data_IF_612653204896
#
_entry.id   IF_612653204896
#
_cell.length_a   1.000
_cell.length_b   1.000
_cell.length_c   1.000
_cell.angle_alpha   90.00
_cell.angle_beta   90.00
_cell.angle_gamma   90.00
#
_symmetry.space_group_name_H-M   'P 1'
#
loop_
_entity.id
_entity.type
_entity.pdbx_description
1 polymer ?
#
# COMPACT_ATOMS: atom_id res chain seq x y z
N UNK A 1 -6.12 7.74 -11.71
CA UNK A 1 -5.68 6.96 -13.13
C UNK A 1 -5.70 8.54 -14.29
N UNK A 2 -7.17 8.74 -14.34
CA UNK A 2 -7.52 9.61 -15.19
C UNK A 2 -7.22 10.97 -14.84
N UNK A 3 -7.75 11.59 -13.63
CA UNK A 3 -7.59 13.12 -12.97
C UNK A 3 -6.23 13.05 -12.57
N UNK A 4 -5.82 12.25 -11.84
CA UNK A 4 -4.38 12.75 -11.02
C UNK A 4 -3.32 12.12 -11.37
N UNK A 5 -3.22 11.38 -12.52
CA UNK A 5 -2.10 11.07 -13.09
C UNK A 5 -1.56 11.21 -14.61
N UNK A 6 -3.27 12.18 -15.43
CA UNK A 6 -2.55 12.68 -16.49
C UNK A 6 -2.60 11.21 -17.48
N UNK A 7 -3.43 10.01 -17.16
CA UNK A 7 -3.40 8.53 -18.06
C UNK A 7 -4.51 8.76 -18.66
N UNK A 8 -4.64 9.32 -19.72
CA UNK A 8 -6.10 9.61 -20.18
C UNK A 8 -5.33 9.90 -21.75
N UNK A 9 -5.82 9.23 -23.38
CA UNK A 9 -5.10 9.66 -24.00
C UNK A 9 -5.84 11.35 -24.65
N UNK A 10 -7.36 10.96 -24.17
CA UNK A 10 -8.14 11.85 -24.67
C UNK A 10 -7.88 13.46 -23.77
N UNK A 11 -7.79 13.41 -22.81
CA UNK A 11 -7.32 14.76 -21.38
C UNK A 11 -6.45 14.75 -21.76
N UNK A 12 -5.27 14.32 -22.53
CA UNK A 12 -3.69 14.68 -21.75
C UNK A 12 -3.39 14.15 -20.62
N UNK A 13 -1.80 14.70 -20.44
CA UNK A 13 -0.77 14.37 -19.09
C UNK A 13 -1.40 15.71 -18.50
N UNK A 14 -3.02 16.41 -18.13
CA UNK A 14 -3.18 17.45 -17.21
C UNK A 14 -3.59 16.46 -16.31
N UNK A 15 -3.04 17.40 -15.15
CA UNK A 15 -3.99 16.69 -13.51
C UNK A 15 -4.93 17.60 -13.34
N UNK A 16 -6.23 16.94 -13.01
CA UNK A 16 -7.14 17.28 -13.17
C UNK A 16 -7.74 17.46 -11.45
N UNK A 17 -8.61 18.47 -10.74
CA UNK A 17 -8.50 18.71 -9.78
C UNK A 17 -7.34 18.76 -8.43
N UNK A 18 -7.43 19.33 -7.61
CA UNK A 18 -6.55 19.59 -6.65
C UNK A 18 -6.97 18.83 -5.22
N UNK A 19 -6.67 17.76 -4.80
CA UNK A 19 -6.77 17.19 -3.67
C UNK A 19 -5.72 18.13 -2.25
N UNK A 20 -6.64 18.96 -2.06
CA UNK A 20 -5.97 19.34 -0.34
C UNK A 20 -6.40 18.39 0.84
N UNK A 21 -5.25 17.65 1.20
CA UNK A 21 -5.45 16.58 2.12
C UNK A 21 -4.86 17.49 2.97
N UNK A 22 -5.42 18.28 4.08
CA UNK A 22 -4.84 18.69 5.03
C UNK A 22 -5.04 17.85 6.56
N UNK A 23 -3.81 17.04 6.25
CA UNK A 23 -2.99 16.25 8.02
C UNK A 23 -4.19 16.44 9.36
N UNK A 24 -4.15 17.63 9.08
CA UNK A 24 -4.18 18.35 10.57
C UNK A 24 -6.07 18.29 10.93
N UNK A 25 -6.65 18.22 10.05
CA UNK A 25 -8.42 18.61 10.28
C UNK A 25 -9.42 17.52 10.28
N UNK A 26 -8.47 15.88 10.11
CA UNK A 26 -8.97 14.37 10.78
C UNK A 26 -10.23 14.40 9.72
N UNK A 27 -10.95 15.27 8.33
CA UNK A 27 -11.73 15.28 7.58
C UNK A 27 -11.24 15.91 6.59
N UNK A 28 -10.67 15.61 4.63
CA UNK A 28 -11.04 16.56 4.00
C UNK A 28 -12.24 17.59 3.80
N UNK A 29 -11.70 18.86 4.05
CA UNK A 29 -12.42 20.26 3.95
C UNK A 29 -12.14 20.85 2.45
N UNK A 30 -12.77 20.08 1.23
CA UNK A 30 -12.31 20.54 -0.02
C UNK A 30 -11.52 19.75 -1.24
N UNK A 31 -11.97 19.31 -1.43
CA UNK A 31 -11.67 18.52 -3.28
C UNK A 31 -12.06 19.79 -4.06
N UNK A 32 -11.17 20.63 -4.76
CA UNK A 32 -12.05 22.05 -5.35
C UNK A 32 -11.27 21.44 -7.05
N UNK A 33 -13.10 21.21 -7.44
CA UNK A 33 -12.72 21.08 -8.63
C UNK A 33 -12.49 22.49 -9.82
N UNK A 34 -11.26 22.63 -10.70
CA UNK A 34 -10.59 22.96 -11.14
C UNK A 34 -10.74 22.97 -12.81
N UNK A 35 -12.16 22.56 -13.06
CA UNK A 35 -12.38 21.87 -14.29
C UNK A 35 -13.47 22.22 -14.74
N UNK A 36 -14.08 22.47 -16.11
CA UNK A 36 -15.42 22.49 -16.84
C UNK A 36 -16.51 21.72 -16.52
N UNK A 37 -17.96 21.34 -16.54
CA UNK A 37 -18.61 20.33 -16.62
C UNK A 37 -18.41 19.83 -17.92
N UNK A 38 -17.64 19.97 -19.01
CA UNK A 38 -17.47 19.15 -20.33
C UNK A 38 -16.28 18.89 -19.82
N UNK A 39 -15.54 19.17 -19.05
CA UNK A 39 -14.41 18.41 -18.76
C UNK A 39 -14.89 17.25 -17.93
N UNK A 40 -15.36 17.69 -16.73
CA UNK A 40 -16.16 16.27 -15.90
C UNK A 40 -16.73 15.54 -17.00
N UNK A 41 -17.47 15.42 -17.68
CA UNK A 41 -18.08 14.73 -18.44
C UNK A 41 -16.78 13.89 -19.58
N UNK A 42 -16.45 14.36 -19.86
CA UNK A 42 -14.90 13.98 -20.63
C UNK A 42 -14.41 12.89 -19.40
N UNK A 43 -13.94 13.17 -18.53
CA UNK A 43 -13.31 12.05 -17.25
C UNK A 43 -14.23 10.95 -17.32
N UNK A 44 -15.88 11.28 -16.82
CA UNK A 44 -16.59 10.63 -16.67
C UNK A 44 -16.58 9.54 -17.80
N UNK A 45 -16.69 9.38 -18.95
CA UNK A 45 -16.12 8.94 -20.25
C UNK A 45 -15.55 8.25 -20.17
N UNK A 46 -13.84 8.71 -19.62
CA UNK A 46 -12.80 7.87 -19.97
C UNK A 46 -12.73 6.85 -18.91
N UNK A 47 -13.27 7.03 -17.76
CA UNK A 47 -13.36 6.47 -16.09
C UNK A 47 -14.46 5.21 -16.38
N UNK A 48 -15.35 5.34 -17.52
CA UNK A 48 -16.56 4.21 -17.67
C UNK A 48 -15.51 3.05 -18.77
N UNK A 49 -14.75 3.88 -19.92
CA UNK A 49 -14.32 2.95 -20.83
C UNK A 49 -13.21 2.37 -19.76
N UNK A 50 -12.71 2.49 -19.47
CA UNK A 50 -10.99 1.95 -18.58
C UNK A 50 -12.01 1.19 -17.93
N UNK A 51 -13.02 1.00 -17.11
CA UNK A 51 -13.89 -0.30 -16.23
C UNK A 51 -14.83 -1.18 -17.09
N UNK A 52 -14.97 -0.53 -18.49
CA UNK A 52 -15.71 -1.80 -19.41
C UNK A 52 -14.54 -2.44 -19.50
N UNK A 53 -13.53 -1.52 -20.48
CA UNK A 53 -12.27 -2.72 -21.18
C UNK A 53 -11.88 -3.60 -20.04
N UNK A 54 -11.70 -3.24 -18.36
CA UNK A 54 -11.01 -4.31 -17.90
C UNK A 54 -12.22 -5.38 -17.28
N UNK A 55 -13.00 -4.76 -17.36
CA UNK A 55 -14.26 -5.77 -17.38
C UNK A 55 -14.29 -7.05 -18.25
N UNK A 56 -14.17 -6.47 -19.35
CA UNK A 56 -14.62 -7.25 -20.57
C UNK A 56 -13.19 -8.43 -20.81
N UNK A 57 -11.93 -7.41 -21.08
CA UNK A 57 -10.90 -8.25 -20.55
C UNK A 57 -10.97 -9.36 -19.61
N UNK A 58 -11.24 -8.99 -18.52
CA UNK A 58 -11.42 -9.88 -17.43
C UNK A 58 -12.68 -11.15 -17.00
N UNK A 59 -13.26 -10.90 -17.99
CA UNK A 59 -14.26 -11.65 -18.83
C UNK A 59 -13.99 -12.95 -19.81
N UNK A 60 -12.88 -12.28 -20.76
CA UNK A 60 -12.58 -13.21 -21.36
C UNK A 60 -11.30 -14.08 -21.18
N UNK A 61 -10.78 -13.13 -19.99
CA UNK A 61 -9.62 -14.37 -19.37
C UNK A 61 -10.22 -15.02 -18.82
N UNK A 62 -11.41 -15.08 -18.08
CA UNK A 62 -12.15 -16.23 -17.46
C UNK A 62 -12.96 -17.21 -18.13
N UNK A 63 -13.79 -16.84 -19.19
CA UNK A 63 -14.06 -17.83 -20.26
C UNK A 63 -12.66 -18.35 -21.49
N UNK A 64 -11.55 -18.02 -21.52
CA UNK A 64 -10.60 -18.78 -22.00
C UNK A 64 -10.59 -19.71 -21.02
N UNK A 65 -9.92 -19.20 -20.08
CA UNK A 65 -9.69 -20.28 -18.92
C UNK A 65 -10.66 -21.14 -18.02
N UNK A 66 -11.85 -21.58 -18.48
CA UNK A 66 -13.46 -21.76 -17.79
C UNK A 66 -12.57 -22.75 -17.37
N UNK A 67 -12.02 -23.93 -17.76
CA UNK A 67 -11.50 -25.06 -17.06
C UNK A 67 -11.25 -25.46 -15.99
N UNK A 68 -9.65 -24.76 -15.96
CA UNK A 68 -8.85 -23.96 -14.89
C UNK A 68 -9.47 -24.03 -13.39
N UNK A 69 -11.31 -22.82 -14.28
CA UNK A 69 -11.69 -22.17 -13.06
C UNK A 69 -12.69 -22.90 -12.26
N UNK A 70 -13.30 -23.93 -13.45
CA UNK A 70 -13.67 -25.07 -12.71
C UNK A 70 -12.92 -25.98 -11.83
N UNK A 71 -11.90 -26.11 -12.11
CA UNK A 71 -10.83 -27.18 -11.22
C UNK A 71 -10.98 -26.20 -9.83
N UNK A 72 -10.50 -25.17 -10.06
CA UNK A 72 -9.91 -24.27 -8.56
C UNK A 72 -11.69 -24.30 -7.64
N UNK A 73 -12.70 -24.00 -8.04
CA UNK A 73 -13.87 -24.17 -7.93
C UNK A 73 -14.08 -25.56 -7.45
N UNK A 74 -13.82 -26.18 -7.78
CA UNK A 74 -13.85 -27.91 -7.17
C UNK A 74 -13.16 -28.52 -6.33
N UNK A 75 -11.67 -27.67 -6.28
CA UNK A 75 -11.11 -27.72 -5.40
C UNK A 75 -11.59 -27.25 -3.78
N UNK A 76 -12.07 -25.87 -4.36
CA UNK A 76 -12.27 -25.22 -2.92
C UNK A 76 -13.48 -25.79 -1.95
N UNK A 77 -14.44 -26.39 -2.85
CA UNK A 77 -15.14 -27.23 -2.29
C UNK A 77 -14.89 -28.50 -1.13
N UNK A 78 -13.28 -28.73 -1.83
CA UNK A 78 -12.62 -29.92 -0.74
C UNK A 78 -12.25 -29.17 0.17
N UNK A 79 -11.50 -28.13 0.03
CA UNK A 79 -10.24 -28.11 0.76
C UNK A 79 -10.74 -26.64 1.93
N UNK A 80 -11.74 -25.95 1.19
CA UNK A 80 -11.96 -24.52 2.08
C UNK A 80 -10.83 -23.19 1.32
N UNK A 81 -9.50 -23.34 1.66
CA UNK A 81 -8.82 -22.73 1.22
C UNK A 81 -7.41 -22.89 0.88
N UNK A 82 -7.48 -22.29 -0.18
CA UNK A 82 -6.30 -23.11 -1.07
C UNK A 82 -5.31 -21.77 -1.10
N UNK A 83 -3.80 -22.55 -1.17
CA UNK A 83 -2.38 -21.40 -0.91
C UNK A 83 -1.81 -21.60 -2.46
N UNK A 84 -1.09 -20.20 -2.38
CA UNK A 84 -0.19 -20.30 -3.85
C UNK A 84 0.15 -20.76 -4.94
N UNK A 85 1.08 -22.54 -3.98
CA UNK A 85 1.55 -23.57 -4.49
C UNK A 85 0.62 -24.53 -5.59
N UNK A 86 -0.80 -24.57 -4.24
CA UNK A 86 -1.51 -25.70 -5.27
C UNK A 86 -2.06 -25.10 -6.05
N UNK A 87 -2.42 -23.38 -6.24
CA UNK A 87 -3.61 -22.88 -7.32
C UNK A 87 -2.45 -23.08 -8.44
N UNK A 88 -1.44 -22.67 -8.27
CA UNK A 88 0.02 -22.74 -9.12
C UNK A 88 -0.55 -23.82 -10.09
N UNK A 89 -0.31 -25.24 -9.57
CA UNK A 89 -0.73 -26.61 -9.79
C UNK A 89 -1.88 -26.46 -10.46
N UNK A 90 -2.68 -26.60 -10.16
CA UNK A 90 -3.97 -26.39 -10.60
C UNK A 90 -4.20 -25.57 -12.37
N UNK A 91 -3.67 -24.29 -11.93
CA UNK A 91 -3.01 -23.77 -13.04
C UNK A 91 -2.17 -24.18 -14.05
N UNK A 92 -1.27 -25.38 -13.79
CA UNK A 92 -0.32 -26.09 -14.63
C UNK A 92 -1.08 -27.07 -14.80
N UNK A 93 -2.44 -27.69 -14.63
CA UNK A 93 -2.69 -28.94 -14.84
C UNK A 93 -1.93 -30.07 -14.28
N UNK A 94 -1.61 -29.41 -12.89
CA UNK A 94 -1.10 -30.85 -11.68
C UNK A 94 -2.31 -30.75 -11.10
N UNK A 95 -2.80 -32.10 -10.10
CA UNK A 95 -3.31 -32.65 -9.33
C UNK A 95 -2.37 -31.69 -7.71
N UNK A 96 -3.05 -31.00 -7.15
CA UNK A 96 -1.91 -30.63 -6.01
C UNK A 96 -2.13 -31.56 -4.93
N UNK A 97 -1.22 -31.39 -4.74
CA UNK A 97 -0.99 -32.75 -3.27
C UNK A 97 -1.14 -31.84 -2.20
N UNK A 98 -2.43 -32.99 -1.26
CA UNK A 98 -2.83 -32.58 0.37
C UNK A 98 -1.53 -32.59 1.30
N UNK A 99 -0.44 -32.93 1.11
CA UNK A 99 0.31 -32.72 1.76
C UNK A 99 0.70 -31.28 2.74
N UNK A 100 0.39 -31.79 3.91
CA UNK A 100 -0.13 -29.83 4.89
C UNK A 100 1.45 -29.39 4.91
N UNK A 101 1.56 -28.67 4.33
CA UNK A 101 2.61 -27.57 4.07
C UNK A 101 2.32 -26.38 4.89
N UNK A 102 2.94 -26.99 6.26
CA UNK A 102 2.91 -26.20 7.85
C UNK A 102 3.95 -25.62 7.18
N UNK A 103 3.59 -24.34 6.39
CA UNK A 103 5.21 -23.44 6.39
C UNK A 103 5.23 -21.85 6.77
N UNK A 104 4.26 -21.95 7.80
CA UNK A 104 4.07 -20.68 8.68
C UNK A 104 5.45 -20.06 8.40
N UNK A 105 5.63 -18.68 7.47
CA UNK A 105 6.14 -17.61 7.74
C UNK A 105 6.52 -17.24 9.24
N UNK A 106 7.19 -17.70 10.01
CA UNK A 106 7.63 -16.77 11.46
C UNK A 106 8.41 -16.09 10.52
N UNK A 107 7.26 -14.50 11.06
CA UNK A 107 7.52 -13.32 10.67
C UNK A 107 8.84 -13.42 11.43
N UNK A 108 10.11 -13.37 11.19
CA UNK A 108 11.36 -13.07 11.90
C UNK A 108 11.68 -11.59 12.35
N UNK A 109 10.28 -11.35 13.52
CA UNK A 109 10.90 -9.94 14.67
C UNK A 109 12.11 -9.58 14.47
N UNK A 110 12.70 -8.90 13.65
CA UNK A 110 13.66 -7.94 13.44
C UNK A 110 14.03 -8.20 15.70
N UNK A 111 15.00 -8.48 15.97
CA UNK A 111 15.10 -7.71 17.37
C UNK A 111 15.11 -6.66 17.38
N UNK A 112 14.42 -5.72 18.18
CA UNK A 112 14.58 -3.79 18.02
C UNK A 112 16.22 -3.86 18.56
N UNK A 113 16.74 -3.02 17.61
CA UNK A 113 18.01 -2.59 18.08
C UNK A 113 18.16 -2.28 19.54
N UNK A 114 18.99 -2.44 20.80
CA UNK A 114 19.61 -2.76 22.06
C UNK A 114 19.73 -1.10 21.98
N UNK A 115 18.94 -0.55 23.40
CA UNK A 115 19.25 0.43 23.80
C UNK A 115 20.37 0.11 24.92
N UNK A 116 21.81 0.08 24.35
CA UNK A 116 23.00 -0.34 25.13
C UNK A 116 22.95 0.65 26.40
N UNK A 117 22.75 0.80 27.46
CA UNK A 117 23.84 0.31 28.52
C UNK A 117 24.38 2.22 28.90
N UNK A 118 23.27 2.97 29.65
CA UNK A 118 24.13 4.40 29.86
C UNK A 118 24.26 4.03 31.31
N UNK A 119 24.34 2.96 31.79
CA UNK A 119 24.91 2.60 33.53
C UNK A 119 25.95 2.47 34.11
N UNK A 120 27.40 3.09 33.09
CA UNK A 120 28.62 2.84 33.86
C UNK A 120 29.39 4.11 33.10
N UNK A 121 28.90 5.16 33.11
CA UNK A 121 29.56 6.41 33.47
C UNK A 121 29.47 7.42 34.38
N UNK A 122 29.04 6.71 35.86
CA UNK A 122 29.10 7.64 37.14
C UNK A 122 30.27 7.52 38.00
N UNK A 123 31.19 7.52 37.72
CA UNK A 123 32.55 6.93 38.64
C UNK A 123 33.66 6.99 37.88
N UNK A 124 34.52 8.65 37.90
CA UNK A 124 36.08 8.98 38.42
C UNK A 124 35.76 10.60 37.80
N UNK A 125 35.64 11.35 38.37
CA UNK A 125 36.42 13.18 38.65
C UNK A 125 35.73 13.52 39.61
N UNK A 126 35.84 13.55 40.66
CA UNK A 126 37.60 14.12 41.11
C UNK A 126 36.80 15.27 41.45
N UNK A 127 36.48 16.02 42.65
CA UNK A 127 36.71 17.31 43.41
C UNK A 127 37.17 18.37 43.02
N UNK A 128 36.50 19.34 42.74
CA UNK A 128 36.71 20.91 42.82
C UNK A 128 35.67 21.91 42.86
N UNK A 129 36.04 22.48 43.63
CA UNK A 129 35.17 23.64 44.65
C UNK A 129 33.88 23.98 43.66
N UNK A 130 33.13 24.57 44.85
CA UNK A 130 32.08 25.35 44.23
C UNK A 130 32.09 26.95 44.43
N UNK A 131 32.03 27.37 43.17
CA UNK A 131 32.42 29.36 43.52
C UNK A 131 31.02 29.35 42.39
N UNK A 132 30.03 30.43 43.35
CA UNK A 132 28.70 30.82 42.53
C UNK A 132 29.22 32.62 42.35
N UNK A 133 28.73 33.01 41.17
CA UNK A 133 29.22 34.46 41.06
C UNK A 133 28.80 34.72 39.43
N UNK A 134 27.79 35.47 39.21
CA UNK A 134 27.25 35.69 37.90
C UNK A 134 28.16 36.67 36.75
N UNK A 135 27.42 36.37 35.89
CA UNK A 135 27.48 37.82 34.73
C UNK A 135 26.63 37.32 33.73
N UNK A 136 25.89 37.81 32.98
CA UNK A 136 25.06 38.14 31.80
C UNK A 136 25.91 38.15 30.82
N UNK A 137 26.17 38.15 29.20
CA UNK A 137 26.51 39.03 28.14
C UNK A 137 25.42 39.55 27.06
N UNK A 138 25.37 40.80 27.09
CA UNK A 138 24.42 41.56 26.39
C UNK A 138 24.71 41.16 24.94
N UNK A 139 23.64 41.58 24.51
CA UNK A 139 23.03 41.08 23.20
C UNK A 139 23.90 41.94 21.51
N UNK A 140 23.65 41.14 20.39
CA UNK A 140 23.75 41.94 19.17
C UNK A 140 22.63 42.67 18.58
#
# INVERSE_FOLDING_TARGET
MVTQWGMSEKLGPIQYGEREEMVFLGRGIGETRNYSDKVAQEIDEEVRRLVDEAYQRTRQILITHRDKLDDVSIRLLEVETLHAPEFEAIMRGETPSDAPKSGGRRRQEQPRPGMEDERQRGEQRGDEGLDLGGTLPAPA
#
